data_IF_428124173754
#
_entry.id   IF_428124173754
#
_cell.length_a   1.000
_cell.length_b   1.000
_cell.length_c   1.000
_cell.angle_alpha   90.00
_cell.angle_beta   90.00
_cell.angle_gamma   90.00
#
_symmetry.space_group_name_H-M   'P 1'
#
loop_
_entity.id
_entity.type
_entity.pdbx_description
1 polymer ?
#
# COMPACT_ATOMS: atom_id res chain seq x y z
N UNK A 1 -85.48 -12.58 14.87
CA UNK A 1 -84.94 -11.40 15.15
C UNK A 1 -83.71 -11.09 14.74
N UNK A 2 -83.22 -9.83 13.91
CA UNK A 2 -81.93 -9.37 13.64
C UNK A 2 -80.94 -10.19 12.75
N UNK A 3 -80.63 -10.01 12.07
CA UNK A 3 -80.35 -8.81 10.58
C UNK A 3 -80.66 -8.83 9.52
N UNK A 4 -81.08 -7.42 8.55
CA UNK A 4 -81.04 -7.37 7.47
C UNK A 4 -79.16 -8.00 6.25
N UNK A 5 -79.37 -7.99 5.69
CA UNK A 5 -78.21 -7.84 4.58
C UNK A 5 -78.34 -7.05 3.47
N UNK A 6 -78.42 -6.13 3.59
CA UNK A 6 -78.47 -4.75 2.60
C UNK A 6 -77.11 -4.74 1.32
N UNK A 7 -77.71 -5.31 -0.10
CA UNK A 7 -76.82 -4.75 -1.04
C UNK A 7 -76.28 -3.86 -0.85
N UNK A 8 -75.14 -2.86 -1.51
CA UNK A 8 -75.00 -1.66 -2.33
C UNK A 8 -73.16 -2.05 -2.70
N UNK A 9 -73.40 -1.46 -3.63
CA UNK A 9 -71.91 -1.17 -4.64
C UNK A 9 -71.42 -0.53 -4.58
N UNK A 10 -69.71 -0.18 -4.34
CA UNK A 10 -69.29 0.82 -4.25
C UNK A 10 -67.90 0.88 -5.13
N UNK A 11 -67.82 1.69 -6.04
CA UNK A 11 -66.17 1.42 -7.30
C UNK A 11 -65.18 1.08 -6.85
N UNK A 12 -64.44 0.32 -7.77
CA UNK A 12 -63.45 0.14 -8.54
C UNK A 12 -62.52 1.67 -8.17
N UNK A 13 -61.49 1.53 -7.43
CA UNK A 13 -60.64 2.43 -7.06
C UNK A 13 -58.69 1.60 -7.73
N UNK A 14 -58.71 2.13 -8.89
CA UNK A 14 -57.08 1.71 -9.10
C UNK A 14 -55.86 2.40 -8.28
N UNK A 15 -55.73 1.82 -7.59
CA UNK A 15 -54.02 1.97 -6.68
C UNK A 15 -53.06 2.03 -7.52
N UNK A 16 -52.95 3.26 -8.24
CA UNK A 16 -51.32 4.07 -8.56
C UNK A 16 -50.80 3.65 -7.42
N UNK A 17 -49.74 2.63 -7.73
CA UNK A 17 -48.33 2.87 -6.99
C UNK A 17 -47.59 3.51 -7.56
N UNK A 18 -47.00 4.66 -7.05
CA UNK A 18 -46.43 5.44 -7.44
C UNK A 18 -45.12 4.72 -6.50
N UNK A 19 -44.04 3.97 -7.21
CA UNK A 19 -42.90 3.88 -7.25
C UNK A 19 -42.14 4.33 -7.22
N UNK A 20 -41.96 5.59 -5.88
CA UNK A 20 -40.87 6.57 -5.99
C UNK A 20 -39.40 6.01 -5.95
N UNK A 21 -38.55 5.29 -6.77
CA UNK A 21 -37.45 4.80 -6.54
C UNK A 21 -36.25 6.19 -6.66
N UNK A 22 -36.39 6.83 -5.40
CA UNK A 22 -35.54 8.50 -5.65
C UNK A 22 -33.90 7.81 -5.10
N UNK A 23 -33.75 7.54 -6.43
CA UNK A 23 -32.03 7.23 -6.19
C UNK A 23 -31.46 8.04 -5.50
N UNK A 24 -31.13 8.37 -3.86
CA UNK A 24 -30.47 9.57 -3.27
C UNK A 24 -29.10 8.62 -3.43
N UNK A 25 -28.28 9.31 -4.52
CA UNK A 25 -26.93 9.83 -4.47
C UNK A 25 -26.80 10.47 -3.24
N UNK A 26 -26.40 9.68 -2.62
CA UNK A 26 -25.13 9.75 -1.63
C UNK A 26 -24.13 10.63 -2.23
N UNK A 27 -23.78 11.62 -2.09
CA UNK A 27 -22.66 12.27 -2.22
C UNK A 27 -21.80 11.97 -0.94
N UNK A 28 -20.94 10.98 -1.08
CA UNK A 28 -19.94 10.71 -0.23
C UNK A 28 -18.89 11.48 -0.27
N UNK A 29 -18.53 12.43 1.29
CA UNK A 29 -17.74 13.54 0.88
C UNK A 29 -16.29 12.99 1.07
N UNK A 30 -15.48 12.28 0.54
CA UNK A 30 -14.14 11.63 0.54
C UNK A 30 -13.17 12.99 0.77
N UNK A 31 -12.12 12.66 1.09
CA UNK A 31 -10.33 13.25 1.04
C UNK A 31 -10.28 12.55 -0.69
N UNK A 32 -9.21 13.87 -1.41
CA UNK A 32 -8.86 13.87 -2.84
C UNK A 32 -7.31 12.89 -2.33
N UNK A 33 -7.00 11.29 -3.00
CA UNK A 33 -6.34 11.27 -2.98
C UNK A 33 -4.78 11.82 -2.76
N UNK A 34 -4.99 13.22 -3.01
CA UNK A 34 -3.66 14.28 -3.42
C UNK A 34 -3.48 14.94 -2.57
N UNK A 35 -4.67 14.77 -0.95
CA UNK A 35 -4.50 14.98 0.10
C UNK A 35 -3.21 14.40 0.52
N UNK A 36 -2.77 12.79 0.16
CA UNK A 36 -2.21 12.30 0.63
C UNK A 36 -0.71 11.91 0.13
N UNK A 37 -0.61 13.21 -0.42
CA UNK A 37 0.93 13.21 -1.37
C UNK A 37 1.11 14.59 -1.62
N UNK A 38 2.08 15.48 -1.16
CA UNK A 38 3.03 16.45 -1.24
C UNK A 38 3.53 16.62 -2.86
N UNK A 39 3.01 16.51 -4.00
CA UNK A 39 3.96 16.52 -5.44
C UNK A 39 4.42 18.71 -5.90
N UNK A 40 5.34 18.92 -5.11
CA UNK A 40 5.61 20.30 -5.57
C UNK A 40 7.17 20.14 -5.49
N UNK A 41 7.64 20.33 -6.84
CA UNK A 41 9.42 20.28 -6.57
C UNK A 41 9.99 20.95 -5.64
N UNK A 42 11.35 20.29 -4.88
CA UNK A 42 11.75 20.44 -3.81
C UNK A 42 10.78 20.04 -2.78
N UNK A 43 10.19 19.53 -2.66
CA UNK A 43 9.12 18.85 -1.08
C UNK A 43 10.10 17.46 -1.02
N UNK A 44 10.28 17.11 -0.08
CA UNK A 44 11.06 16.27 0.33
C UNK A 44 9.81 15.24 1.61
N UNK A 45 10.35 14.27 1.59
CA UNK A 45 9.83 13.41 3.14
C UNK A 45 11.77 12.50 3.48
N UNK A 46 11.54 12.68 4.92
CA UNK A 46 13.11 11.57 4.60
C UNK A 46 12.40 10.25 6.11
N UNK A 47 13.29 9.62 6.26
CA UNK A 47 12.94 8.16 6.72
C UNK A 47 13.93 7.56 7.48
N UNK A 48 13.71 7.12 8.65
CA UNK A 48 14.63 6.09 9.01
C UNK A 48 14.30 4.76 8.40
N UNK A 49 14.88 3.78 7.50
CA UNK A 49 15.08 2.88 6.26
C UNK A 49 15.51 1.63 7.25
N UNK A 50 15.41 0.48 7.37
CA UNK A 50 15.91 -0.65 8.32
C UNK A 50 15.54 -1.88 6.93
N UNK A 51 16.45 -2.23 6.37
CA UNK A 51 16.84 -3.44 4.87
C UNK A 51 16.87 -4.63 5.84
N UNK A 52 16.02 -5.47 5.99
CA UNK A 52 16.24 -7.06 6.32
C UNK A 52 16.68 -7.65 4.70
N UNK A 53 17.76 -8.21 5.27
CA UNK A 53 18.87 -9.18 3.96
C UNK A 53 19.08 -10.69 4.41
N UNK A 54 18.82 -11.36 3.59
CA UNK A 54 19.89 -12.32 3.90
C UNK A 54 21.15 -12.48 2.71
N UNK A 55 22.38 -13.09 4.36
CA UNK A 55 23.88 -13.11 3.75
C UNK A 55 24.22 -14.26 3.59
N UNK A 56 25.32 -14.93 3.22
CA UNK A 56 26.09 -15.90 3.77
C UNK A 56 25.05 -16.95 2.87
N UNK A 57 24.31 -16.64 1.76
CA UNK A 57 23.48 -17.81 0.70
C UNK A 57 22.52 -18.28 1.46
N UNK A 58 22.11 -17.10 2.47
CA UNK A 58 21.01 -17.34 2.98
C UNK A 58 20.79 -18.12 4.09
N UNK A 59 21.84 -17.97 5.03
CA UNK A 59 22.13 -19.07 6.34
C UNK A 59 21.91 -17.93 7.03
N UNK A 60 22.00 -16.29 6.96
CA UNK A 60 22.25 -15.19 8.00
C UNK A 60 21.11 -14.44 8.19
N UNK A 61 20.56 -13.82 8.59
CA UNK A 61 19.66 -12.41 8.38
C UNK A 61 20.67 -11.29 9.36
N UNK A 62 20.27 -10.16 8.48
CA UNK A 62 20.93 -9.08 8.99
C UNK A 62 20.26 -8.17 8.29
N UNK A 63 20.15 -6.92 9.36
CA UNK A 63 19.11 -6.05 9.46
C UNK A 63 20.70 -4.61 9.26
N UNK A 64 20.39 -3.92 7.83
CA UNK A 64 21.49 -2.88 7.45
C UNK A 64 20.03 -1.60 7.61
N UNK A 65 20.62 -0.39 8.48
CA UNK A 65 20.01 0.84 8.58
C UNK A 65 20.15 2.03 7.92
N UNK A 66 19.69 2.32 6.65
CA UNK A 66 19.54 3.18 6.35
C UNK A 66 19.13 4.89 6.86
N UNK A 67 18.91 6.36 6.56
CA UNK A 67 18.91 7.13 5.99
C UNK A 67 18.17 7.37 4.83
N UNK A 68 16.71 7.51 4.33
CA UNK A 68 15.77 7.56 3.32
C UNK A 68 15.47 8.63 2.98
N UNK A 69 15.75 9.64 1.80
CA UNK A 69 14.99 11.16 1.67
C UNK A 69 14.52 10.38 0.08
N UNK A 70 13.26 11.08 -0.24
CA UNK A 70 12.73 10.96 -1.05
C UNK A 70 12.22 12.67 -1.57
N UNK A 71 13.19 12.85 -2.60
CA UNK A 71 12.64 14.49 -3.49
C UNK A 71 11.84 14.16 -4.09
N UNK A 72 11.22 15.31 -4.26
CA UNK A 72 10.06 15.28 -5.62
C UNK A 72 11.09 16.27 -6.45
N UNK A 73 11.36 16.07 -7.80
CA UNK A 73 12.48 16.66 -8.27
C UNK A 73 11.70 17.33 -9.64
N UNK A 74 10.68 16.92 -10.35
CA UNK A 74 10.58 17.85 -11.41
C UNK A 74 8.75 17.37 -11.68
N UNK A 75 7.69 17.93 -12.07
CA UNK A 75 6.44 17.60 -12.77
C UNK A 75 7.17 16.87 -14.57
N UNK A 76 6.83 15.79 -14.96
CA UNK A 76 6.59 15.45 -16.07
C UNK A 76 5.95 15.73 -17.16
N UNK A 77 6.61 16.44 -18.47
CA UNK A 77 5.84 16.84 -19.18
C UNK A 77 5.48 15.64 -20.68
N UNK A 78 4.94 15.88 -21.03
CA UNK A 78 4.73 14.73 -22.64
C UNK A 78 4.67 13.81 -22.67
N UNK A 79 4.23 12.90 -20.74
CA UNK A 79 3.81 11.60 -20.61
C UNK A 79 2.08 11.84 -19.83
N UNK A 80 2.04 10.83 -19.08
CA UNK A 80 0.77 11.16 -18.58
C UNK A 80 0.83 12.26 -17.73
N UNK A 81 -0.69 12.86 -18.01
CA UNK A 81 -0.79 13.95 -17.16
C UNK A 81 -0.86 13.87 -15.60
N UNK A 82 -0.44 14.94 -14.70
CA UNK A 82 0.16 14.60 -13.32
C UNK A 82 0.34 13.75 -12.93
N UNK A 83 2.13 13.38 -13.62
CA UNK A 83 2.62 12.53 -12.85
C UNK A 83 4.22 13.51 -13.04
N UNK A 84 5.20 12.84 -11.68
CA UNK A 84 6.00 13.69 -11.12
C UNK A 84 7.23 12.19 -10.73
N UNK A 85 8.13 13.08 -10.81
CA UNK A 85 9.54 12.14 -10.50
C UNK A 85 9.86 12.27 -9.39
N UNK A 86 10.23 11.35 -8.44
CA UNK A 86 10.87 11.42 -7.48
C UNK A 86 12.17 10.73 -7.26
N UNK A 87 13.15 11.08 -6.64
CA UNK A 87 14.79 10.84 -6.28
C UNK A 87 14.34 10.34 -5.10
N UNK A 88 14.83 8.78 -5.06
CA UNK A 88 14.75 8.28 -3.66
C UNK A 88 16.42 8.45 -2.96
N UNK A 89 17.16 9.03 -2.08
CA UNK A 89 18.52 8.92 -2.17
C UNK A 89 18.89 8.29 -0.65
N UNK A 90 19.84 7.71 -0.67
CA UNK A 90 19.95 7.12 0.51
C UNK A 90 21.22 7.50 1.34
N UNK A 91 21.98 7.44 2.76
CA UNK A 91 22.89 7.51 3.14
C UNK A 91 22.87 5.91 4.51
N UNK A 92 24.42 5.94 4.66
CA UNK A 92 24.17 4.92 6.03
C UNK A 92 23.49 5.91 7.05
N UNK A 93 22.82 4.71 8.23
CA UNK A 93 22.25 5.82 9.22
C UNK A 93 23.21 6.43 10.66
N UNK A 94 22.70 7.17 11.04
CA UNK A 94 23.73 8.33 11.85
C UNK A 94 24.69 9.01 11.08
N UNK A 95 25.12 9.13 9.94
CA UNK A 95 25.57 9.89 8.93
C UNK A 95 25.28 11.43 9.17
N UNK A 96 26.05 12.04 9.54
CA UNK A 96 25.66 13.65 9.37
C UNK A 96 26.08 14.55 8.41
N UNK A 97 26.94 13.85 7.37
CA UNK A 97 27.18 15.05 6.38
C UNK A 97 26.44 14.50 4.90
N UNK A 98 25.59 15.81 4.91
CA UNK A 98 24.81 16.16 3.96
C UNK A 98 25.47 15.81 2.02
N UNK A 99 26.47 15.57 1.70
CA UNK A 99 27.59 15.27 1.16
C UNK A 99 27.41 13.55 0.64
N UNK A 100 26.97 13.10 1.60
CA UNK A 100 26.63 11.15 1.73
C UNK A 100 25.42 10.83 1.25
N UNK A 101 24.33 11.47 0.83
CA UNK A 101 23.33 11.34 0.43
C UNK A 101 23.66 10.92 -1.32
N UNK A 102 23.43 9.50 -1.58
CA UNK A 102 23.62 8.79 -2.53
C UNK A 102 22.06 8.97 -3.70
N UNK A 103 21.99 9.02 -4.87
CA UNK A 103 20.72 8.58 -5.60
C UNK A 103 20.50 7.17 -6.04
N UNK A 104 19.59 6.11 -5.63
CA UNK A 104 19.46 5.34 -5.53
C UNK A 104 18.36 4.50 -6.49
N UNK A 105 16.93 5.56 -6.55
CA UNK A 105 16.19 5.04 -7.60
C UNK A 105 15.38 6.21 -8.03
N UNK A 106 14.99 6.16 -9.08
CA UNK A 106 14.11 7.61 -9.72
C UNK A 106 12.69 6.52 -9.89
N UNK A 107 11.53 7.13 -9.42
CA UNK A 107 10.42 6.48 -9.74
C UNK A 107 9.37 7.64 -9.80
N UNK A 108 8.01 7.66 -10.45
CA UNK A 108 7.37 7.95 -10.60
C UNK A 108 5.75 8.06 -9.75
N UNK A 109 4.98 9.13 -10.01
CA UNK A 109 3.83 9.07 -9.03
C UNK A 109 2.77 9.97 -9.81
N UNK A 110 1.86 8.91 -10.57
CA UNK A 110 0.88 9.81 -10.96
C UNK A 110 -0.53 9.89 -9.89
N UNK A 111 -0.86 11.38 -10.20
CA UNK A 111 -2.20 11.50 -9.46
C UNK A 111 -3.55 11.18 -10.82
N UNK A 112 -4.55 10.45 -10.82
CA UNK A 112 -5.59 9.83 -11.90
C UNK A 112 -6.45 10.36 -10.76
N UNK A 113 -7.94 10.43 -11.74
CA UNK A 113 -8.88 10.79 -11.46
C UNK A 113 -9.70 10.44 -10.00
N UNK A 114 -9.42 8.98 -9.94
CA UNK A 114 -9.29 7.71 -8.99
C UNK A 114 -8.82 7.22 -8.20
N UNK A 115 -7.76 7.98 -8.06
CA UNK A 115 -6.31 7.11 -7.67
C UNK A 115 -4.99 7.43 -7.64
N UNK A 116 -4.13 6.76 -6.91
CA UNK A 116 -2.79 7.56 -7.32
C UNK A 116 -1.83 5.99 -7.45
N UNK A 117 -1.08 6.55 -8.49
CA UNK A 117 -0.17 5.28 -9.28
C UNK A 117 1.45 5.61 -9.13
N UNK A 118 1.77 4.22 -8.66
CA UNK A 118 3.37 4.84 -8.41
C UNK A 118 4.15 3.47 -9.63
N UNK A 119 5.03 4.43 -10.08
CA UNK A 119 5.60 3.11 -11.39
C UNK A 119 7.20 3.44 -10.74
N UNK A 120 7.51 2.63 -9.81
CA UNK A 120 8.65 2.05 -9.37
C UNK A 120 9.30 0.81 -9.70
N UNK A 121 10.99 0.58 -10.26
CA UNK A 121 11.31 -0.11 -11.14
C UNK A 121 10.93 -0.97 -12.01
N UNK A 122 10.02 -0.37 -12.73
CA UNK A 122 9.42 -0.73 -14.15
C UNK A 122 7.66 -1.64 -13.25
N UNK A 123 7.42 -1.51 -12.16
CA UNK A 123 6.67 -1.98 -11.28
C UNK A 123 5.25 -0.92 -11.14
N UNK A 124 4.37 -1.37 -11.88
CA UNK A 124 3.74 0.20 -11.58
C UNK A 124 2.24 -0.79 -10.52
N UNK A 125 2.22 -0.23 -9.57
CA UNK A 125 1.15 -0.20 -8.15
C UNK A 125 0.15 0.94 -8.38
N UNK A 126 -1.35 0.30 -7.77
CA UNK A 126 -1.91 1.86 -7.83
C UNK A 126 -2.23 1.74 -6.28
N UNK A 127 -1.46 2.86 -5.66
CA UNK A 127 -1.26 2.76 -4.46
C UNK A 127 -2.72 3.17 -3.25
N UNK A 128 -3.45 4.02 -3.91
CA UNK A 128 -4.30 4.77 -3.00
C UNK A 128 -5.88 4.45 -4.36
N UNK A 129 -6.78 4.86 -3.74
CA UNK A 129 -7.96 4.87 -4.52
C UNK A 129 -9.45 5.24 -4.03
N UNK A 130 -10.47 6.15 -4.80
CA UNK A 130 -11.26 6.96 -4.40
C UNK A 130 -12.55 5.97 -4.15
N UNK A 131 -13.56 5.88 -3.20
CA UNK A 131 -12.69 7.48 -1.98
C UNK A 131 -12.42 6.52 -0.97
N UNK A 132 -11.60 7.44 -0.43
CA UNK A 132 -10.91 7.05 0.82
C UNK A 132 -11.86 6.88 1.85
N UNK A 133 -12.14 5.62 2.15
CA UNK A 133 -13.24 5.15 2.93
C UNK A 133 -12.31 4.17 3.77
N UNK A 134 -12.86 3.47 5.11
CA UNK A 134 -12.83 2.36 5.78
C UNK A 134 -13.17 1.48 5.22
N UNK A 135 -12.01 0.22 4.79
CA UNK A 135 -13.06 -0.78 4.38
C UNK A 135 -13.11 -1.21 2.53
N UNK A 136 -12.68 0.21 2.41
CA UNK A 136 -12.67 -0.03 0.72
C UNK A 136 -11.55 -0.71 0.12
N UNK A 137 -11.24 -1.80 -0.59
CA UNK A 137 -10.80 -2.53 -1.19
C UNK A 137 -10.76 -2.42 -2.77
N UNK A 138 -8.90 -2.72 -3.09
CA UNK A 138 -9.03 -2.65 -4.59
C UNK A 138 -7.50 -3.75 -4.85
N UNK A 139 -7.66 -4.40 -6.23
CA UNK A 139 -6.05 -4.78 -6.75
C UNK A 139 -5.52 -4.09 -6.97
N UNK A 140 -4.27 -3.11 -5.61
CA UNK A 140 -3.37 -2.63 -5.65
C UNK A 140 -2.36 -2.95 -6.64
N UNK A 141 -1.90 -4.11 -7.05
CA UNK A 141 -0.87 -4.85 -7.89
C UNK A 141 -1.41 -5.50 -9.34
N UNK A 142 -2.68 -5.10 -9.59
CA UNK A 142 -3.55 -5.93 -11.29
C UNK A 142 -2.51 -5.53 -12.19
N UNK A 143 -1.56 -4.40 -12.00
CA UNK A 143 -0.91 -4.05 -13.32
C UNK A 143 0.55 -4.75 -13.11
N UNK A 144 1.13 -5.50 -12.10
CA UNK A 144 2.48 -5.99 -12.34
C UNK A 144 2.38 -7.41 -12.49
N UNK A 145 3.50 -7.76 -13.64
CA UNK A 145 3.64 -9.23 -14.61
C UNK A 145 3.71 -10.22 -13.05
N UNK A 146 3.50 -11.46 -13.34
CA UNK A 146 3.58 -12.43 -13.11
C UNK A 146 5.08 -12.55 -12.16
N UNK A 147 5.55 -12.86 -11.15
CA UNK A 147 6.71 -12.82 -10.69
C UNK A 147 7.47 -11.70 -10.51
N UNK A 148 6.99 -10.65 -9.99
CA UNK A 148 7.26 -9.12 -10.65
C UNK A 148 9.01 -8.88 -9.93
N UNK A 149 9.15 -9.64 -8.90
CA UNK A 149 10.00 -9.62 -7.51
C UNK A 149 11.21 -11.03 -7.40
N UNK A 150 10.52 -12.09 -8.27
CA UNK A 150 12.02 -13.12 -7.93
C UNK A 150 13.05 -13.00 -9.12
N UNK A 151 13.09 -12.33 -10.51
CA UNK A 151 14.63 -11.85 -10.88
C UNK A 151 15.13 -11.24 -10.06
N UNK A 152 14.95 -10.36 -8.87
CA UNK A 152 15.92 -9.91 -7.58
C UNK A 152 16.09 -10.28 -6.82
N UNK A 153 14.78 -11.06 -6.12
CA UNK A 153 14.79 -11.45 -5.10
C UNK A 153 14.90 -13.50 -5.01
N UNK A 154 14.88 -14.25 -5.81
CA UNK A 154 15.11 -15.09 -6.11
C UNK A 154 14.32 -16.44 -5.44
N UNK A 155 13.12 -15.52 -5.35
CA UNK A 155 11.98 -16.50 -4.38
C UNK A 155 10.67 -17.08 -5.27
N UNK A 156 9.77 -17.48 -4.75
CA UNK A 156 8.67 -17.79 -5.42
C UNK A 156 7.15 -17.07 -5.20
N UNK A 157 6.96 -16.57 -3.67
CA UNK A 157 6.04 -16.58 -3.15
C UNK A 157 5.78 -15.01 -3.07
N UNK A 158 6.03 -14.41 -4.68
CA UNK A 158 5.58 -13.47 -5.49
C UNK A 158 4.72 -13.36 -6.79
N UNK A 159 4.51 -15.48 -6.78
CA UNK A 159 3.48 -14.89 -8.10
C UNK A 159 2.23 -14.99 -8.50
N UNK A 160 1.46 -14.89 -7.31
CA UNK A 160 0.10 -14.06 -7.03
C UNK A 160 0.06 -12.73 -6.26
N UNK A 161 1.12 -11.70 -6.55
CA UNK A 161 1.31 -10.61 -6.04
C UNK A 161 -0.03 -9.60 -6.60
N UNK A 162 -0.29 -9.76 -8.02
CA UNK A 162 -1.20 -8.96 -9.31
C UNK A 162 -2.78 -9.25 -7.98
N UNK A 163 -3.19 -10.03 -7.85
CA UNK A 163 -4.34 -10.56 -6.59
C UNK A 163 -4.73 -10.31 -5.56
N UNK A 164 -3.79 -9.27 -5.02
CA UNK A 164 -3.58 -8.71 -3.12
C UNK A 164 -4.75 -7.89 -3.19
N UNK A 165 -5.40 -7.75 -2.29
CA UNK A 165 -6.47 -7.10 -2.28
C UNK A 165 -5.84 -5.76 -1.08
N UNK A 166 -6.03 -4.71 -1.46
CA UNK A 166 -5.62 -3.65 -1.07
C UNK A 166 -6.59 -3.14 0.01
N UNK A 167 -6.49 -2.42 1.22
CA UNK A 167 -7.89 -2.04 1.88
C UNK A 167 -7.31 -1.63 2.85
N UNK A 168 -8.37 -0.26 2.76
CA UNK A 168 -8.38 1.08 3.58
C UNK A 168 -8.53 0.46 5.33
N UNK A 169 -7.63 0.41 6.08
CA UNK A 169 -7.65 0.76 7.26
C UNK A 169 -7.34 1.93 8.41
N UNK A 170 -7.86 2.28 9.44
CA UNK A 170 -7.71 3.03 10.29
C UNK A 170 -7.75 4.45 10.23
N UNK A 171 -8.89 4.75 8.70
CA UNK A 171 -9.27 6.30 7.96
C UNK A 171 -9.86 7.33 8.73
N UNK A 172 -9.01 8.31 8.76
CA UNK A 172 -9.17 9.66 9.40
C UNK A 172 -8.62 9.21 10.93
N UNK A 173 -8.05 8.45 11.21
CA UNK A 173 -7.47 7.79 12.48
C UNK A 173 -5.93 8.56 12.99
N UNK A 174 -5.57 8.69 14.52
CA UNK A 174 -4.65 9.35 14.40
C UNK A 174 -3.25 8.35 14.62
N UNK A 175 -2.14 8.35 14.05
CA UNK A 175 -1.00 7.47 14.49
C UNK A 175 0.59 7.89 15.04
N UNK A 176 0.87 7.65 16.13
CA UNK A 176 2.26 8.18 16.53
C UNK A 176 2.93 7.30 15.72
N UNK A 177 4.38 8.42 15.45
CA UNK A 177 5.61 7.37 14.63
C UNK A 177 6.85 7.94 14.65
N UNK A 178 7.50 7.49 15.33
CA UNK A 178 9.20 8.06 16.20
C UNK A 178 8.92 9.49 16.99
N UNK A 179 7.62 9.52 17.92
CA UNK A 179 7.26 9.88 19.06
C UNK A 179 6.33 11.51 17.96
N UNK A 180 6.30 11.68 17.03
CA UNK A 180 5.60 12.06 16.15
C UNK A 180 4.20 11.98 15.99
N UNK A 181 2.93 13.04 16.29
CA UNK A 181 1.70 12.53 16.12
C UNK A 181 1.43 13.01 14.57
N UNK A 182 0.51 12.23 13.68
CA UNK A 182 0.08 12.54 12.59
C UNK A 182 -1.91 12.17 12.74
N UNK A 183 -2.38 13.45 12.83
CA UNK A 183 -3.46 13.16 13.20
C UNK A 183 -4.59 12.78 12.02
N UNK A 184 -4.68 12.94 10.76
CA UNK A 184 -5.06 12.22 10.18
C UNK A 184 -4.48 11.47 9.47
N UNK A 185 -4.69 10.08 9.22
CA UNK A 185 -3.85 8.93 8.61
C UNK A 185 -4.89 8.18 7.91
N UNK A 186 -4.51 7.40 6.96
CA UNK A 186 -5.16 6.07 6.25
C UNK A 186 -4.03 5.01 5.77
N UNK A 187 -3.93 3.88 6.30
CA UNK A 187 -3.37 2.66 6.76
C UNK A 187 -3.96 1.89 5.65
N UNK A 188 -2.83 1.61 4.35
CA UNK A 188 -3.21 0.54 3.20
C UNK A 188 -2.79 -0.65 3.68
N UNK A 189 -3.66 -1.55 4.52
CA UNK A 189 -3.16 -2.81 4.28
C UNK A 189 -3.22 -3.91 3.09
N UNK A 190 -1.99 -4.36 2.41
CA UNK A 190 -1.63 -5.20 1.17
C UNK A 190 -1.92 -6.42 1.03
N UNK A 191 -1.23 -7.18 2.29
CA UNK A 191 -1.16 -8.45 2.66
C UNK A 191 -0.51 -9.03 4.15
N UNK A 192 -1.06 -9.97 4.22
CA UNK A 192 -0.37 -10.53 5.76
C UNK A 192 -0.90 -12.17 5.89
N UNK A 193 0.12 -12.74 4.75
CA UNK A 193 0.04 -14.48 5.04
C UNK A 193 1.68 -14.93 5.26
N UNK A 194 1.34 -16.36 5.71
CA UNK A 194 2.70 -17.30 5.99
C UNK A 194 2.18 -18.62 6.42
N UNK A 195 3.65 -19.32 5.95
CA UNK A 195 3.38 -20.11 6.21
C UNK A 195 4.89 -20.91 6.54
N UNK A 196 5.05 -22.28 8.08
CA UNK A 196 6.48 -21.99 8.46
C UNK A 196 7.18 -20.76 9.10
N UNK A 197 6.16 -19.83 9.76
CA UNK A 197 7.09 -18.90 9.83
C UNK A 197 6.59 -18.36 11.44
N UNK A 198 7.51 -18.23 11.84
CA UNK A 198 9.10 -18.53 12.26
C UNK A 198 9.45 -20.25 11.40
N UNK A 199 10.36 -20.43 11.38
CA UNK A 199 10.98 -22.06 10.91
C UNK A 199 10.84 -23.18 11.98
N UNK A 200 9.71 -23.48 11.96
CA UNK A 200 9.66 -24.94 13.31
C UNK A 200 10.09 -25.94 12.75
N UNK A 201 9.37 -26.06 11.48
CA UNK A 201 9.22 -27.31 11.03
C UNK A 201 10.84 -27.53 9.51
N UNK A 202 12.04 -27.71 10.17
CA UNK A 202 13.05 -27.42 9.21
C UNK A 202 13.03 -28.18 7.96
N UNK A 203 12.49 -29.44 7.65
CA UNK A 203 12.03 -30.12 6.65
C UNK A 203 11.01 -29.94 5.74
N UNK A 204 10.45 -28.91 6.14
CA UNK A 204 9.35 -28.19 5.35
C UNK A 204 9.74 -26.82 4.67
N UNK A 205 8.93 -26.68 3.27
CA UNK A 205 9.07 -24.99 2.99
C UNK A 205 8.34 -23.96 4.13
N UNK A 206 8.72 -22.63 3.75
CA UNK A 206 7.91 -22.03 4.83
C UNK A 206 8.06 -20.51 4.01
N UNK A 207 7.14 -19.74 4.21
CA UNK A 207 7.20 -18.43 3.27
C UNK A 207 6.55 -16.99 4.62
N UNK A 208 6.93 -15.99 4.04
CA UNK A 208 5.98 -14.73 4.86
C UNK A 208 5.58 -13.23 3.93
N UNK A 209 4.88 -13.24 3.52
CA UNK A 209 4.32 -11.81 3.29
C UNK A 209 3.75 -11.32 4.07
N UNK A 210 4.54 -9.60 3.99
CA UNK A 210 2.97 -8.80 4.98
C UNK A 210 3.61 -7.66 4.50
N UNK A 211 2.79 -6.56 3.95
CA UNK A 211 3.16 -5.42 3.25
C UNK A 211 2.04 -4.35 3.78
N UNK A 212 2.41 -2.83 4.37
CA UNK A 212 1.37 -2.42 4.98
C UNK A 212 2.24 -0.77 4.31
N UNK A 213 1.10 0.29 4.50
CA UNK A 213 1.81 1.39 4.12
C UNK A 213 0.63 2.36 4.66
N UNK A 214 0.93 3.41 5.65
CA UNK A 214 0.83 4.43 6.14
C UNK A 214 0.67 5.85 5.06
N UNK A 215 -0.09 6.55 5.33
CA UNK A 215 -0.43 7.96 4.88
C UNK A 215 -0.88 8.96 5.65
N UNK A 216 -0.20 9.96 5.84
CA UNK A 216 -0.87 11.24 6.90
C UNK A 216 -0.91 12.09 5.48
N UNK A 217 -2.57 13.01 5.83
CA UNK A 217 -2.66 14.14 5.06
C UNK A 217 -1.95 15.39 5.24
N UNK A 218 -1.41 16.09 4.00
CA UNK A 218 -1.04 16.87 3.81
C UNK A 218 0.90 16.70 4.03
N UNK A 219 1.28 14.98 3.75
CA UNK A 219 2.34 14.98 3.83
C UNK A 219 2.48 13.58 2.91
N UNK A 220 1.84 12.68 3.09
CA UNK A 220 2.81 11.54 2.25
C UNK A 220 2.47 10.20 2.66
N UNK A 221 3.47 9.39 2.65
CA UNK A 221 3.76 8.24 3.14
C UNK A 221 4.66 8.63 4.65
N UNK A 222 3.99 7.80 5.43
CA UNK A 222 4.66 8.46 6.79
C UNK A 222 5.54 6.63 7.39
N UNK A 223 4.52 5.86 6.97
CA UNK A 223 5.47 4.57 7.41
C UNK A 223 4.79 3.81 6.34
N UNK A 224 5.56 2.60 6.08
CA UNK A 224 5.78 1.27 5.23
C UNK A 224 6.50 0.53 5.80
N UNK A 225 6.08 -1.09 5.97
CA UNK A 225 6.67 -2.07 6.29
C UNK A 225 6.39 -3.04 4.70
N UNK A 226 7.11 -3.50 4.21
CA UNK A 226 7.36 -4.91 3.65
C UNK A 226 7.88 -5.66 3.85
N UNK A 227 7.55 -7.15 4.08
CA UNK A 227 8.56 -7.98 4.64
C UNK A 227 7.96 -9.02 3.70
N UNK A 228 9.13 -10.12 2.85
CA UNK A 228 8.94 -11.45 1.90
C UNK A 228 9.81 -11.69 1.87
N UNK A 229 9.50 -13.15 2.39
CA UNK A 229 10.77 -14.35 2.18
C UNK A 229 10.03 -15.78 2.18
N UNK A 230 11.02 -16.83 1.47
CA UNK A 230 10.99 -17.95 1.63
C UNK A 230 11.71 -18.73 1.89
N UNK A 231 11.78 -19.86 2.88
CA UNK A 231 13.01 -20.89 3.30
C UNK A 231 12.48 -22.12 2.52
N UNK A 232 13.83 -22.39 1.87
CA UNK A 232 14.21 -23.94 1.60
C UNK A 232 14.32 -24.71 2.89
N UNK A 233 14.08 -25.85 2.91
CA UNK A 233 14.68 -26.69 3.12
C UNK A 233 15.95 -27.33 2.68
N UNK A 234 16.90 -28.67 3.35
CA UNK A 234 18.02 -29.08 2.84
C UNK A 234 17.46 -30.07 1.95
N UNK A 235 18.58 -29.98 1.02
CA UNK A 235 18.30 -30.87 -0.19
C UNK A 235 19.88 -31.38 -0.70
N UNK A 236 19.72 -32.97 -0.38
CA UNK A 236 20.86 -33.30 -0.41
C UNK A 236 22.12 -32.55 0.00
N UNK A 237 22.99 -31.92 -0.08
CA UNK A 237 24.73 -31.37 0.81
C UNK A 237 23.86 -30.14 0.43
N UNK A 238 22.82 -29.66 -0.61
CA UNK A 238 22.74 -28.36 -0.66
C UNK A 238 21.94 -27.81 1.38
N UNK A 239 22.79 -27.22 2.03
CA UNK A 239 21.73 -26.60 3.34
C UNK A 239 20.47 -25.75 2.58
N UNK A 240 19.58 -26.00 4.55
CA UNK A 240 18.80 -24.73 3.93
C UNK A 240 18.64 -23.01 4.10
N UNK A 241 18.20 -22.83 3.32
CA UNK A 241 18.36 -21.38 3.56
C UNK A 241 17.11 -19.88 3.38
N UNK A 242 16.89 -19.10 3.54
CA UNK A 242 16.00 -18.18 2.97
C UNK A 242 16.67 -16.93 2.32
N UNK A 243 15.42 -16.91 1.19
CA UNK A 243 15.58 -15.66 -0.14
C UNK A 243 14.49 -14.76 0.35
N UNK A 244 15.11 -13.68 -0.22
CA UNK A 244 14.09 -12.49 0.01
C UNK A 244 14.30 -10.95 0.50
N UNK A 245 13.66 -10.25 0.94
CA UNK A 245 13.72 -9.42 1.58
C UNK A 245 12.60 -8.47 2.59
N UNK A 246 13.09 -7.30 3.21
CA UNK A 246 12.43 -6.37 3.93
C UNK A 246 12.55 -5.22 3.96
N UNK A 247 11.94 -4.30 3.71
CA UNK A 247 11.92 -2.71 4.12
C UNK A 247 10.98 -2.61 5.13
N UNK A 248 11.59 -1.44 5.95
CA UNK A 248 10.47 -0.56 6.78
C UNK A 248 11.02 0.96 6.29
N UNK A 249 10.13 1.50 6.49
CA UNK A 249 9.86 3.20 6.45
C UNK A 249 9.67 3.93 7.79
N UNK A 250 10.24 4.66 8.33
CA UNK A 250 9.49 5.39 9.37
C UNK A 250 10.06 7.03 9.34
N UNK A 251 9.16 7.55 9.16
CA UNK A 251 9.20 9.23 8.97
C UNK A 251 10.05 9.62 9.65
N UNK A 252 10.75 10.78 9.53
CA UNK A 252 11.59 11.09 10.38
C UNK A 252 11.84 12.93 10.19
N UNK A 253 11.46 13.24 8.61
CA UNK A 253 10.88 14.83 8.50
C UNK A 253 10.40 14.92 7.29
N UNK A 254 10.09 15.77 6.97
CA UNK A 254 9.68 16.55 5.95
C UNK A 254 9.30 18.30 5.66
N UNK A 255 9.55 18.78 4.48
CA UNK A 255 8.94 20.17 4.69
C UNK A 255 8.03 20.61 3.58
#
# INVERSE_FOLDING_TARGET
MKKCIKLLALLAVPASVLLSNCDKKEDYKTDLVSDYMILSPGKYVTYKMDSLRFTEFGQNEIIVSYEAKDVVDAKLEGGEPNTWRIIRYYRPWGNTNEESWTPQIAYQVTVLNDGLKVLEDNLTYTKLKLPVKEGLSWYGNALLPLHPLAPRYQFSNDGNMRDWEYIYENVDQPVTIEDVDYANTVTVFQVGDSQNAPVTEPDLIGYRNYSTETYAKGIGLVSRETIMWEYQPKNGDKPAFKTGFGIKLSITGHN
#
